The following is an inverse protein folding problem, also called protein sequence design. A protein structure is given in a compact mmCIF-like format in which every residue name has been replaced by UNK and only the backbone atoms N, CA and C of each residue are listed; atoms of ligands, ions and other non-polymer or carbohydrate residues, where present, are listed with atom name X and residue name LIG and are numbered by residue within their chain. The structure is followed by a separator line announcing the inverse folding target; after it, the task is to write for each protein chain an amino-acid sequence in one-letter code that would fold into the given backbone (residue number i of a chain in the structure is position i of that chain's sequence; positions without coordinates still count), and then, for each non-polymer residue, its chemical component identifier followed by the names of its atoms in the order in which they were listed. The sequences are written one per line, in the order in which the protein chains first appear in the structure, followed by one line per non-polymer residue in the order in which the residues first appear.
data_IF_397641792899
#
_entry.id   IF_397641792899
#
_cell.length_a   1.000
_cell.length_b   1.000
_cell.length_c   1.000
_cell.angle_alpha   90.00
_cell.angle_beta   90.00
_cell.angle_gamma   90.00
#
_symmetry.space_group_name_H-M   'P 1'
#
loop_
_entity.id
_entity.type
_entity.pdbx_description
1 polymer ?
#
# COMPACT_ATOMS: atom_id res chain seq x y z
N UNK A 1 9.00 -20.08 -12.33
CA UNK A 1 7.89 -20.15 -11.84
C UNK A 1 7.75 -19.58 -10.24
N UNK A 2 7.06 -18.80 -9.73
CA UNK A 2 6.99 -18.39 -8.22
C UNK A 2 5.19 -18.50 -8.07
N UNK A 3 5.23 -19.48 -7.17
CA UNK A 3 3.59 -19.98 -6.79
C UNK A 3 3.41 -19.69 -4.96
N UNK A 4 2.47 -18.55 -5.05
CA UNK A 4 2.10 -18.03 -3.67
C UNK A 4 1.39 -18.74 -2.98
N UNK A 5 2.08 -19.89 -2.03
CA UNK A 5 1.39 -20.62 -1.36
C UNK A 5 0.94 -19.70 0.23
N UNK A 6 0.20 -20.33 0.97
CA UNK A 6 0.15 -20.11 2.17
C UNK A 6 1.43 -20.07 3.15
N UNK A 7 2.17 -20.95 3.54
CA UNK A 7 3.31 -20.72 4.10
C UNK A 7 4.26 -19.53 3.20
N UNK A 8 4.54 -19.34 2.19
CA UNK A 8 4.79 -18.63 1.32
C UNK A 8 4.37 -17.07 2.32
N UNK A 9 3.18 -16.88 2.65
CA UNK A 9 2.70 -15.77 3.17
C UNK A 9 2.35 -15.61 4.26
N UNK A 10 2.51 -16.83 5.66
CA UNK A 10 2.62 -16.94 6.50
C UNK A 10 4.02 -16.39 6.94
N UNK A 11 5.39 -16.90 6.55
CA UNK A 11 6.54 -16.38 6.45
C UNK A 11 6.57 -15.05 6.19
N UNK A 12 6.60 -14.60 5.24
CA UNK A 12 6.46 -13.18 4.70
C UNK A 12 5.70 -11.91 5.91
N UNK A 13 4.52 -12.42 6.34
CA UNK A 13 3.69 -11.46 7.60
C UNK A 13 4.86 -11.92 8.61
N UNK A 14 5.71 -12.83 8.92
CA UNK A 14 6.74 -12.97 9.73
C UNK A 14 7.18 -11.74 9.96
N UNK A 15 8.11 -12.15 9.01
CA UNK A 15 9.02 -10.55 8.19
C UNK A 15 8.68 -9.83 8.32
N UNK A 16 7.48 -9.43 8.03
CA UNK A 16 7.37 -7.92 7.81
C UNK A 16 7.16 -7.70 9.68
N UNK A 17 6.39 -8.47 10.66
CA UNK A 17 6.28 -8.05 12.14
C UNK A 17 7.82 -7.96 12.53
N UNK A 18 8.46 -7.98 12.51
CA UNK A 18 9.90 -8.16 12.68
C UNK A 18 10.20 -6.83 12.55
N UNK A 19 10.22 -6.43 11.02
CA UNK A 19 10.45 -5.47 10.65
C UNK A 19 10.11 -3.78 11.25
N UNK A 20 10.94 -2.58 11.28
CA UNK A 20 10.85 -1.85 12.41
C UNK A 20 9.77 -0.70 12.05
N UNK A 21 9.32 -1.27 10.30
CA UNK A 21 8.27 -0.44 9.69
C UNK A 21 6.78 -1.18 9.32
N UNK A 22 6.90 -2.64 10.03
CA UNK A 22 5.84 -3.16 10.00
C UNK A 22 5.10 -3.84 8.70
N UNK A 23 6.85 -3.55 7.44
CA UNK A 23 6.19 -3.48 6.16
C UNK A 23 7.29 -4.57 6.11
N UNK A 24 6.56 -5.28 4.44
CA UNK A 24 7.54 -5.97 3.64
C UNK A 24 7.07 -6.09 2.48
N UNK A 25 8.14 -5.89 1.40
CA UNK A 25 7.82 -5.89 0.12
C UNK A 25 8.91 -7.17 -0.50
N UNK A 26 8.21 -8.21 -1.53
CA UNK A 26 8.63 -9.22 -2.45
C UNK A 26 8.66 -8.98 -3.81
N UNK A 27 9.45 -8.09 -4.74
CA UNK A 27 9.52 -7.93 -6.14
C UNK A 27 9.46 -9.92 -6.80
N UNK A 28 8.21 -9.55 -8.03
CA UNK A 28 8.34 -10.69 -8.56
C UNK A 28 9.12 -10.80 -9.83
N UNK A 29 9.34 -9.64 -10.16
CA UNK A 29 10.22 -8.98 -11.11
C UNK A 29 11.73 -9.08 -10.98
N UNK A 30 12.15 -9.01 -12.22
CA UNK A 30 13.64 -9.50 -12.23
C UNK A 30 14.48 -8.40 -11.62
N UNK A 31 14.55 -7.52 -12.12
CA UNK A 31 15.07 -5.96 -11.79
C UNK A 31 14.30 -4.72 -11.86
N UNK A 32 14.69 -3.70 -10.79
CA UNK A 32 14.14 -2.21 -10.64
C UNK A 32 14.06 -1.56 -12.55
N UNK A 33 14.73 -2.18 -13.35
CA UNK A 33 14.46 -1.58 -14.53
C UNK A 33 13.56 -2.16 -15.44
N UNK A 34 12.88 -3.35 -14.66
CA UNK A 34 11.80 -3.95 -15.76
C UNK A 34 10.47 -3.15 -15.94
N UNK A 35 10.26 -3.80 -17.29
CA UNK A 35 8.56 -2.72 -17.81
C UNK A 35 7.57 -3.05 -16.92
N UNK A 36 7.68 -4.20 -16.04
CA UNK A 36 6.26 -4.76 -15.44
C UNK A 36 6.60 -4.57 -13.66
N UNK A 37 5.91 -3.68 -13.14
CA UNK A 37 6.43 -4.32 -11.41
C UNK A 37 5.20 -4.85 -11.05
N UNK A 38 5.48 -6.00 -10.15
CA UNK A 38 4.70 -7.21 -9.52
C UNK A 38 5.59 -7.05 -8.09
N UNK A 39 4.40 -6.88 -7.46
CA UNK A 39 4.97 -7.10 -5.48
C UNK A 39 4.28 -7.91 -5.10
N UNK A 40 4.45 -8.25 -3.91
CA UNK A 40 3.89 -8.81 -2.70
C UNK A 40 4.07 -8.24 -1.67
N UNK A 41 2.99 -6.91 -0.99
CA UNK A 41 2.95 -6.20 0.01
C UNK A 41 2.65 -6.89 1.40
N UNK A 42 3.04 -7.29 2.29
CA UNK A 42 3.07 -7.48 3.68
C UNK A 42 3.06 -6.39 4.96
N UNK A 43 1.87 -5.91 5.41
CA UNK A 43 1.86 -4.94 5.76
C UNK A 43 0.95 -5.41 7.48
N UNK A 44 1.11 -5.03 8.74
CA UNK A 44 0.81 -5.37 10.02
C UNK A 44 0.18 -3.80 10.76
N UNK A 45 -0.29 -4.13 11.38
CA UNK A 45 -1.69 -2.74 11.93
C UNK A 45 -0.38 -2.09 12.77
N UNK A 46 -0.66 -0.77 12.51
CA UNK A 46 0.66 -0.32 13.41
C UNK A 46 1.40 0.80 12.21
N UNK A 47 0.89 0.80 10.96
CA UNK A 47 1.65 1.08 9.69
C UNK A 47 0.39 1.51 9.05
N UNK A 48 1.21 2.07 8.21
CA UNK A 48 0.35 3.44 6.86
C UNK A 48 1.39 3.11 5.75
N UNK A 49 1.39 3.80 4.32
CA UNK A 49 2.33 4.12 3.73
C UNK A 49 2.03 5.93 3.12
N UNK A 50 2.80 6.61 3.64
CA UNK A 50 2.93 8.19 3.18
C UNK A 50 1.85 8.52 2.11
N UNK A 51 0.63 8.64 2.43
CA UNK A 51 -0.11 9.64 1.08
C UNK A 51 0.64 9.80 -0.09
N UNK A 52 0.35 9.38 -1.44
CA UNK A 52 1.18 9.46 -2.63
C UNK A 52 0.29 9.55 -3.78
N UNK A 53 0.94 9.87 -5.09
CA UNK A 53 0.31 9.59 -5.97
C UNK A 53 1.41 9.69 -7.25
N UNK A 54 0.80 8.85 -8.46
CA UNK A 54 1.99 8.47 -9.54
C UNK A 54 1.26 9.80 -10.80
N UNK A 55 2.37 10.32 -11.25
CA UNK A 55 2.20 11.91 -12.33
C UNK A 55 2.06 11.11 -13.13
N UNK A 56 2.62 9.69 -13.55
CA UNK A 56 3.07 9.06 -14.90
C UNK A 56 2.00 8.72 -15.21
N UNK A 57 1.68 8.96 -16.62
CA UNK A 57 -0.37 8.20 -16.99
C UNK A 57 0.41 6.59 -17.43
N UNK A 58 1.38 5.97 -17.23
CA UNK A 58 1.68 5.01 -17.55
C UNK A 58 1.66 3.91 -16.23
N UNK A 59 2.01 4.62 -14.60
CA UNK A 59 1.88 4.29 -13.47
C UNK A 59 0.56 3.64 -12.20
N UNK A 60 -0.32 4.06 -13.02
CA UNK A 60 -1.71 3.62 -12.39
C UNK A 60 -1.18 2.12 -11.80
N UNK A 61 -1.46 2.09 -10.36
CA UNK A 61 -1.75 1.01 -9.76
C UNK A 61 -2.73 0.06 -9.65
N UNK A 62 -2.62 -1.40 -9.45
CA UNK A 62 -3.69 -2.61 -9.44
C UNK A 62 -3.32 -2.96 -7.74
N UNK A 63 -4.75 -2.97 -6.69
CA UNK A 63 -3.98 -4.12 -5.94
C UNK A 63 -5.27 -4.96 -5.64
N UNK A 64 -4.72 -6.08 -5.40
CA UNK A 64 -5.83 -7.09 -5.45
C UNK A 64 -5.39 -8.03 -3.50
N UNK A 65 -6.42 -8.28 -2.67
CA UNK A 65 -6.00 -8.38 -1.46
C UNK A 65 -5.62 -9.92 -1.89
N UNK A 66 -4.30 -10.60 -0.86
CA UNK A 66 -4.12 -11.82 -1.20
C UNK A 66 -5.21 -12.73 -0.18
N UNK A 67 -4.68 -11.59 1.06
CA UNK A 67 -5.12 -12.63 2.45
C UNK A 67 -5.31 -11.22 3.73
N UNK A 68 -5.86 -11.05 5.01
CA UNK A 68 -6.32 -10.13 5.70
C UNK A 68 -7.33 -8.97 5.20
N UNK A 69 -6.88 -7.74 5.89
CA UNK A 69 -8.21 -6.70 5.64
C UNK A 69 -7.53 -5.55 5.50
N UNK A 70 -7.57 -4.86 4.12
CA UNK A 70 -7.02 -3.54 3.79
C UNK A 70 -7.90 -2.63 3.41
N UNK A 71 -7.37 -1.31 4.51
CA UNK A 71 -8.46 -0.23 4.18
C UNK A 71 -7.67 0.61 2.98
N UNK A 72 -8.15 1.34 2.16
CA UNK A 72 -8.01 1.83 0.95
C UNK A 72 -8.74 3.37 0.87
N UNK A 73 -7.60 4.59 1.52
CA UNK A 73 -8.07 5.86 1.44
C UNK A 73 -7.70 6.80 0.17
N UNK A 74 -8.58 7.57 -0.55
CA UNK A 74 -8.64 8.56 -1.58
C UNK A 74 -8.65 10.03 -0.75
N UNK A 75 -7.70 10.63 -1.24
CA UNK A 75 -8.25 11.85 -1.35
C UNK A 75 -7.99 13.18 -2.13
N UNK A 76 -8.20 14.47 -2.06
CA UNK A 76 -8.09 15.34 -2.45
C UNK A 76 -6.29 16.09 -2.55
N UNK A 77 -6.26 17.51 -3.49
CA UNK A 77 -5.03 17.81 -3.49
C UNK A 77 -4.79 18.56 -2.10
N UNK A 78 -5.84 19.14 -1.38
CA UNK A 78 -5.82 19.70 0.20
C UNK A 78 -5.26 18.37 1.33
N UNK A 79 -5.64 17.60 0.80
CA UNK A 79 -5.88 16.29 1.87
C UNK A 79 -7.12 15.55 2.50
N UNK A 80 -8.23 16.06 1.88
CA UNK A 80 -9.74 15.88 2.65
C UNK A 80 -9.66 14.57 1.96
N UNK A 81 -10.46 13.73 2.57
CA UNK A 81 -10.79 11.91 2.28
C UNK A 81 -11.97 12.61 1.48
N UNK A 82 -11.79 11.75 0.19
CA UNK A 82 -13.02 11.78 -1.08
C UNK A 82 -13.30 10.22 -0.71
N UNK A 83 -12.81 9.48 -0.62
CA UNK A 83 -13.24 7.86 -0.73
C UNK A 83 -13.17 6.83 0.42
N UNK A 84 -12.94 5.88 0.89
CA UNK A 84 -12.63 4.91 1.72
C UNK A 84 -12.99 3.61 1.19
N UNK A 85 -12.37 2.71 1.29
CA UNK A 85 -12.60 1.06 0.61
C UNK A 85 -12.05 0.33 1.35
N UNK A 86 -12.47 -0.83 1.43
CA UNK A 86 -12.02 -2.39 2.47
C UNK A 86 -12.04 -3.27 1.10
N UNK A 87 -10.71 -3.61 1.25
CA UNK A 87 -10.35 -4.46 0.38
C UNK A 87 -10.40 -6.15 1.32
N UNK A 88 -11.16 -7.11 1.15
CA UNK A 88 -11.37 -8.33 1.91
C UNK A 88 -11.66 -9.44 0.41
N UNK A 89 -10.98 -10.50 1.31
CA UNK A 89 -11.65 -11.84 0.17
C UNK A 89 -13.28 -11.79 0.62
N UNK A 90 -14.38 -12.26 0.09
CA UNK A 90 -15.81 -12.52 -0.36
C UNK A 90 -16.50 -11.06 -0.16
N UNK A 91 -15.60 -10.13 -0.06
CA UNK A 91 -16.11 -8.64 -0.69
C UNK A 91 -15.57 -8.17 -1.72
N UNK A 92 -15.18 -6.23 -1.43
CA UNK A 92 -14.36 -5.98 -2.66
C UNK A 92 -13.08 -6.46 -2.17
N UNK A 93 -12.29 -7.04 -3.62
CA UNK A 93 -11.06 -7.89 -3.27
C UNK A 93 -9.60 -7.09 -4.00
N UNK A 94 -10.39 -6.10 -5.07
CA UNK A 94 -9.21 -5.43 -5.74
C UNK A 94 -9.64 -3.87 -5.65
N UNK A 95 -8.35 -3.02 -6.15
CA UNK A 95 -8.91 -1.49 -6.17
C UNK A 95 -8.18 -1.66 -7.91
N UNK A 96 -7.83 -0.35 -8.60
CA UNK A 96 -7.58 0.35 -9.65
C UNK A 96 -7.38 1.60 -9.31
N UNK A 97 -6.52 1.55 -9.01
CA UNK A 97 -6.09 3.35 -8.91
C UNK A 97 -5.71 4.37 -10.12
N UNK A 98 -6.18 5.82 -10.52
CA UNK A 98 -5.39 5.82 -11.51
C UNK A 98 -4.17 6.80 -10.94
N UNK A 99 -3.72 7.12 -11.79
CA UNK A 99 -2.30 7.94 -11.83
C UNK A 99 -3.00 9.39 -11.51
N UNK A 100 -2.32 10.43 -10.75
CA UNK A 100 -3.01 11.85 -10.41
C UNK A 100 -3.82 11.75 -8.86
N UNK A 101 -4.24 10.50 -8.00
CA UNK A 101 -5.20 10.23 -7.65
C UNK A 101 -4.22 10.51 -6.17
N UNK A 102 -4.58 10.98 -5.20
CA UNK A 102 -3.81 10.83 -3.83
C UNK A 102 -4.19 9.69 -3.05
N UNK A 103 -3.79 8.88 -2.92
CA UNK A 103 -3.95 7.85 -1.85
C UNK A 103 -3.02 7.37 -1.32
N UNK A 104 -4.07 6.47 0.02
CA UNK A 104 -2.83 5.17 1.20
C UNK A 104 -3.48 4.23 1.22
N UNK A 105 -2.70 3.46 2.04
CA UNK A 105 -3.30 1.98 2.48
C UNK A 105 -3.06 1.61 4.28
N UNK A 106 -4.16 1.12 4.71
CA UNK A 106 -3.49 0.75 6.25
C UNK A 106 -4.08 -0.46 6.41
N UNK A 107 -3.14 -1.18 7.38
CA UNK A 107 -3.66 -2.74 7.21
C UNK A 107 -4.27 -2.58 8.89
N UNK A 108 -5.98 -3.31 8.54
CA UNK A 108 -6.68 -3.37 9.23
C UNK A 108 -7.00 -4.70 10.22
N UNK A 109 -5.84 -5.81 9.94
CA UNK A 109 -5.53 -7.31 10.23
C UNK A 109 -4.26 -7.39 9.92
N UNK A 110 -4.01 -7.73 11.38
CA UNK A 110 -2.55 -9.03 11.40
C UNK A 110 -2.36 -9.86 10.05
N UNK A 111 -0.96 -10.15 9.79
CA UNK A 111 -1.18 -11.04 8.14
C UNK A 111 -1.62 -10.68 7.16
N UNK A 112 -2.12 -8.59 6.78
CA UNK A 112 -3.10 -9.26 5.64
C UNK A 112 -1.58 -8.64 4.57
N UNK A 113 -1.71 -9.30 3.76
CA UNK A 113 -1.29 -9.31 1.95
C UNK A 113 -1.89 -9.03 1.18
N UNK A 114 -1.19 -7.87 0.03
CA UNK A 114 -1.75 -7.70 -1.09
C UNK A 114 -0.74 -7.52 -2.35
N UNK A 115 -1.27 -8.40 -3.36
CA UNK A 115 -0.70 -8.37 -4.39
C UNK A 115 -0.45 -6.64 -5.12
N UNK A 116 0.47 -5.70 -5.84
CA UNK A 116 0.67 -4.50 -5.99
C UNK A 116 1.34 -4.79 -7.50
N UNK A 117 0.73 -4.11 -8.91
CA UNK A 117 1.19 -4.10 -10.11
C UNK A 117 0.74 -2.55 -10.80
N UNK A 118 1.90 -2.21 -11.26
CA UNK A 118 2.33 -0.94 -11.82
C UNK A 118 3.19 -1.12 -13.04
N UNK A 119 3.41 0.14 -13.57
CA UNK A 119 4.45 0.05 -14.56
C UNK A 119 5.62 0.42 -14.26
N UNK A 120 6.84 -0.30 -14.16
CA UNK A 120 8.32 0.21 -14.22
C UNK A 120 8.96 0.96 -15.29
N UNK A 121 10.01 1.01 -14.99
CA UNK A 121 10.92 1.41 -13.95
C UNK A 121 10.51 1.71 -12.62
N UNK A 122 11.17 0.76 -11.29
CA UNK A 122 11.20 2.60 -10.49
C UNK A 122 12.12 3.00 -10.46
N UNK A 123 10.97 4.30 -10.10
CA UNK A 123 11.67 5.48 -9.64
C UNK A 123 11.22 6.26 -8.47
N UNK A 124 12.20 7.19 -7.49
CA UNK A 124 11.36 7.00 -6.59
C UNK A 124 10.59 8.21 -6.75
N UNK A 125 9.38 8.62 -5.87
CA UNK A 125 8.75 9.64 -6.21
C UNK A 125 8.74 11.08 -6.54
N UNK A 126 8.60 11.54 -7.26
CA UNK A 126 9.21 12.97 -7.68
C UNK A 126 8.47 14.39 -6.69
N UNK A 127 8.78 15.14 -7.06
CA UNK A 127 8.18 16.69 -6.34
C UNK A 127 6.95 16.21 -6.85
N UNK A 128 5.82 16.33 -5.74
CA UNK A 128 4.08 16.59 -6.21
C UNK A 128 3.61 15.37 -6.01
N UNK A 129 4.39 14.07 -5.79
CA UNK A 129 3.95 12.79 -5.80
C UNK A 129 3.48 12.65 -3.90
N UNK A 130 4.30 12.87 -3.29
CA UNK A 130 4.29 12.54 -1.85
C UNK A 130 3.25 13.73 -1.38
N UNK A 131 2.16 13.54 -0.56
CA UNK A 131 1.41 14.22 -0.10
C UNK A 131 2.00 14.80 0.94
N UNK A 132 2.50 16.44 0.84
CA UNK A 132 2.94 17.56 2.16
C UNK A 132 2.13 17.48 3.23
N UNK A 133 1.05 17.22 3.18
CA UNK A 133 0.06 17.13 4.58
C UNK A 133 0.06 16.28 5.17
N UNK A 134 0.21 15.03 4.83
CA UNK A 134 0.45 13.57 5.27
C UNK A 134 2.14 13.77 6.04
N UNK A 135 2.53 13.25 7.35
CA UNK A 135 3.37 13.24 7.66
C UNK A 135 4.32 12.05 7.11
N UNK A 136 5.71 11.99 7.22
CA UNK A 136 6.33 10.77 7.14
C UNK A 136 6.88 10.31 7.84
N UNK A 137 6.95 8.47 7.49
CA UNK A 137 7.12 7.25 8.34
C UNK A 137 8.44 8.36 9.41
N UNK A 138 8.56 7.77 10.27
CA UNK A 138 9.32 8.13 11.70
C UNK A 138 9.37 9.92 12.49
N UNK A 139 8.12 10.42 11.64
CA UNK A 139 7.58 11.69 12.31
C UNK A 139 7.14 11.84 13.41
N UNK A 140 6.91 12.82 14.28
CA UNK A 140 6.86 12.66 16.18
C UNK A 140 4.83 12.45 15.62
N UNK A 141 4.34 13.01 14.46
CA UNK A 141 2.77 12.98 14.10
C UNK A 141 2.58 11.91 13.64
N UNK A 142 3.06 10.66 13.04
CA UNK A 142 3.02 10.18 12.24
C UNK A 142 1.76 8.52 12.94
N UNK A 143 2.29 8.23 14.38
CA UNK A 143 1.02 7.78 14.63
C UNK A 143 -0.04 8.11 14.90
N UNK A 144 -0.27 9.48 15.60
CA UNK A 144 -1.74 10.30 14.97
C UNK A 144 -2.32 10.55 13.86
N UNK A 145 -1.51 10.36 13.15
CA UNK A 145 -2.24 10.71 11.30
C UNK A 145 -2.63 8.74 11.19
N UNK A 146 -2.17 7.80 11.32
CA UNK A 146 -2.33 6.59 11.09
C UNK A 146 -3.86 6.23 12.09
N UNK A 147 -3.47 6.49 13.34
CA UNK A 147 -4.68 6.33 14.43
C UNK A 147 -6.43 7.17 13.49
N UNK A 148 -5.89 8.39 12.97
CA UNK A 148 -7.44 9.35 12.06
C UNK A 148 -7.32 8.47 10.81
N UNK A 149 -6.60 7.86 10.04
CA UNK A 149 -6.94 7.04 9.43
C UNK A 149 -7.43 5.70 9.38
N UNK A 150 -6.85 4.73 10.34
CA UNK A 150 -7.97 3.62 11.23
C UNK A 150 -9.03 3.58 11.47
N UNK A 151 -9.38 4.72 12.06
CA UNK A 151 -10.76 5.34 12.71
C UNK A 151 -12.03 5.19 11.17
N UNK A 152 -11.85 5.48 10.25
CA UNK A 152 -12.32 5.79 8.85
C UNK A 152 -13.05 4.41 8.45
N UNK A 153 -12.70 3.03 9.12
CA UNK A 153 -12.98 2.19 8.86
C UNK A 153 -13.76 1.03 9.66
N UNK A 154 -13.92 1.92 11.23
CA UNK A 154 -14.53 1.29 12.51
C UNK A 154 -16.23 1.25 12.05
#
# INVERSE_FOLDING_TARGET
MNVITRELLDQFTTQAREGTRLRKNLNLHPTDAFCCHRLLNAMEPGSYIQPHRHLDPNKDESMVIMRGRLGIVSFDEEGAVTGTHILQAGNAVAVDIPHGEFHTVVSLEPGTVFFEAKAGPYLPLAGGEKAPWAPAEGEENAGGYLASLVVLFR
#
